data_IF_841737994270
#
_entry.id   IF_841737994270
#
_cell.length_a   1.000
_cell.length_b   1.000
_cell.length_c   1.000
_cell.angle_alpha   90.00
_cell.angle_beta   90.00
_cell.angle_gamma   90.00
#
_symmetry.space_group_name_H-M   'P 1'
#
loop_
_entity.id
_entity.type
_entity.pdbx_description
1 polymer ?
#
# COMPACT_ATOMS: atom_id res chain seq x y z
N UNK A 1 12.72 -11.27 2.79
CA UNK A 1 12.27 -12.19 1.84
C UNK A 1 11.59 -11.44 1.23
N UNK A 2 11.11 -12.53 -0.39
CA UNK A 2 10.15 -11.84 -1.23
C UNK A 2 8.76 -12.25 -0.65
N UNK A 3 7.64 -11.43 -0.72
CA UNK A 3 6.25 -12.26 -0.66
C UNK A 3 5.85 -13.26 -1.45
N UNK A 4 6.55 -13.30 -2.26
CA UNK A 4 6.14 -14.19 -3.56
C UNK A 4 5.26 -14.03 -4.91
N UNK A 5 4.56 -12.06 -4.63
CA UNK A 5 3.68 -11.69 -5.76
C UNK A 5 4.26 -11.92 -6.93
N UNK A 6 5.62 -11.46 -7.25
CA UNK A 6 6.46 -11.66 -8.66
C UNK A 6 6.17 -12.85 -9.54
N UNK A 7 6.37 -13.96 -8.53
CA UNK A 7 6.24 -15.78 -9.08
C UNK A 7 5.33 -15.43 -9.35
N UNK A 8 4.01 -15.42 -8.33
CA UNK A 8 2.15 -15.31 -8.65
C UNK A 8 2.53 -14.88 -9.73
N UNK A 9 2.52 -13.53 -10.18
CA UNK A 9 1.89 -13.04 -11.24
C UNK A 9 2.66 -13.80 -12.62
N UNK A 10 3.77 -14.17 -12.42
CA UNK A 10 4.43 -15.26 -13.72
C UNK A 10 4.36 -16.58 -14.03
N UNK A 11 3.22 -16.84 -13.21
CA UNK A 11 2.97 -18.46 -12.97
C UNK A 11 3.85 -19.33 -12.26
N UNK A 12 4.73 -19.17 -11.22
CA UNK A 12 6.25 -19.70 -11.07
C UNK A 12 5.06 -20.15 -9.75
N UNK A 13 4.07 -20.83 -9.94
CA UNK A 13 3.66 -21.33 -8.71
C UNK A 13 4.22 -22.25 -7.31
N UNK A 14 4.80 -23.04 -8.36
CA UNK A 14 6.43 -24.02 -7.11
C UNK A 14 6.87 -23.26 -6.31
N UNK A 15 7.51 -21.97 -6.92
CA UNK A 15 8.29 -21.20 -6.13
C UNK A 15 7.75 -20.42 -5.19
N UNK A 16 7.03 -19.84 -5.54
CA UNK A 16 5.93 -19.06 -5.01
C UNK A 16 5.46 -19.68 -3.77
N UNK A 17 5.23 -21.09 -3.49
CA UNK A 17 5.07 -22.27 -2.56
C UNK A 17 5.53 -21.70 -1.82
N UNK A 18 7.35 -22.15 -2.34
CA UNK A 18 8.47 -22.30 -1.15
C UNK A 18 8.61 -20.92 -0.47
N UNK A 19 8.55 -19.77 -1.10
CA UNK A 19 8.22 -18.40 -0.46
C UNK A 19 7.25 -17.91 0.60
N UNK A 20 6.44 -18.95 0.05
CA UNK A 20 4.80 -18.59 0.99
C UNK A 20 5.33 -19.76 2.14
N UNK A 21 5.76 -20.83 2.31
CA UNK A 21 5.84 -21.91 3.27
C UNK A 21 7.20 -20.95 4.10
N UNK A 22 8.07 -20.18 3.09
CA UNK A 22 9.65 -19.73 4.12
C UNK A 22 8.83 -18.10 5.23
N UNK A 23 7.71 -17.40 4.01
CA UNK A 23 7.25 -16.53 4.81
C UNK A 23 6.45 -16.92 6.35
N UNK A 24 5.36 -18.06 5.82
CA UNK A 24 4.47 -18.60 6.63
C UNK A 24 5.44 -19.31 8.44
N UNK A 25 6.63 -19.50 8.34
CA UNK A 25 7.27 -20.37 9.07
C UNK A 25 8.24 -19.18 10.10
N UNK A 26 8.27 -18.11 9.08
CA UNK A 26 9.43 -16.72 9.83
C UNK A 26 8.02 -15.88 10.62
N UNK A 27 6.80 -15.43 10.47
CA UNK A 27 5.82 -14.79 10.63
C UNK A 27 4.82 -15.40 11.47
N UNK A 28 5.14 -16.66 11.85
CA UNK A 28 3.99 -17.66 12.59
C UNK A 28 4.22 -17.72 14.10
N UNK A 29 5.51 -17.33 14.53
CA UNK A 29 5.88 -16.67 15.80
C UNK A 29 5.37 -15.53 16.43
N UNK A 30 5.36 -14.23 15.45
CA UNK A 30 4.64 -12.93 15.41
C UNK A 30 2.87 -12.96 15.59
N UNK A 31 2.48 -14.33 14.91
CA UNK A 31 1.04 -14.01 15.07
C UNK A 31 0.56 -14.66 16.10
N UNK A 32 1.20 -15.85 16.70
CA UNK A 32 1.13 -16.21 18.04
C UNK A 32 1.48 -15.46 18.91
N UNK A 33 1.89 -14.65 18.77
CA UNK A 33 2.27 -13.56 20.28
C UNK A 33 1.39 -12.93 19.65
N UNK A 34 0.11 -12.50 18.99
CA UNK A 34 -0.78 -11.50 18.72
C UNK A 34 -0.25 -10.18 17.91
N UNK A 35 1.02 -10.14 17.87
CA UNK A 35 1.96 -9.35 17.07
C UNK A 35 1.47 -8.71 15.77
N UNK A 36 0.71 -7.48 15.65
CA UNK A 36 0.65 -7.16 14.15
C UNK A 36 1.88 -7.24 13.20
N UNK A 37 1.47 -7.49 12.27
CA UNK A 37 2.28 -7.56 11.22
C UNK A 37 2.09 -6.86 9.56
N UNK A 38 3.11 -6.01 10.14
CA UNK A 38 2.63 -4.51 8.80
C UNK A 38 3.16 -4.42 8.03
N UNK A 39 2.48 -4.34 6.56
CA UNK A 39 2.80 -4.28 5.32
C UNK A 39 2.64 -2.91 4.93
N UNK A 40 3.61 -1.94 4.11
CA UNK A 40 3.57 -1.10 3.13
C UNK A 40 3.04 -1.54 1.61
N UNK A 41 3.59 -2.18 1.47
CA UNK A 41 3.51 -3.04 0.13
C UNK A 41 1.48 -3.48 -0.24
N UNK A 42 0.56 -2.89 -0.78
CA UNK A 42 -0.52 -4.13 -0.63
C UNK A 42 -0.68 -4.79 -1.55
N UNK A 43 0.29 -5.11 -2.63
CA UNK A 43 0.58 -6.22 -3.13
C UNK A 43 1.17 -7.88 -2.28
N UNK A 44 2.13 -7.11 -1.68
CA UNK A 44 2.64 -7.79 -0.79
C UNK A 44 1.68 -8.27 0.19
N UNK A 45 0.99 -7.41 1.08
CA UNK A 45 -0.27 -7.93 1.93
C UNK A 45 -1.02 -8.74 1.20
N UNK A 46 -1.63 -8.52 0.34
CA UNK A 46 -2.21 -9.58 -0.36
C UNK A 46 -1.73 -11.16 -0.75
N UNK A 47 -0.35 -10.88 -1.48
CA UNK A 47 0.31 -12.31 -1.39
C UNK A 47 0.16 -13.24 0.06
N UNK A 48 0.11 -12.40 1.09
CA UNK A 48 0.59 -12.99 2.37
C UNK A 48 -1.11 -13.17 3.16
N UNK A 49 -1.86 -12.24 2.62
CA UNK A 49 -3.76 -12.50 3.41
C UNK A 49 -4.37 -13.73 2.37
N UNK A 50 -3.82 -13.86 1.17
CA UNK A 50 -4.74 -14.74 0.28
C UNK A 50 -4.28 -15.69 -0.22
N UNK A 51 -2.98 -15.11 -1.11
CA UNK A 51 -2.31 -16.31 -1.72
C UNK A 51 -1.23 -17.50 -0.91
N UNK A 52 -1.30 -16.71 -0.32
CA UNK A 52 -0.18 -17.89 0.92
C UNK A 52 -0.64 -19.03 1.72
N UNK A 53 -2.46 -19.01 2.29
CA UNK A 53 -2.76 -19.90 2.75
C UNK A 53 -3.03 -20.35 1.62
N UNK A 54 -3.33 -20.02 0.16
CA UNK A 54 -4.21 -21.16 -0.79
C UNK A 54 -2.71 -21.76 -1.71
N UNK A 55 -1.77 -21.66 -1.43
CA UNK A 55 -0.58 -22.17 -1.97
C UNK A 55 0.15 -23.60 -1.49
N UNK A 56 -0.43 -23.34 0.12
CA UNK A 56 0.07 -24.18 1.01
C UNK A 56 -0.89 -25.15 1.21
N UNK A 57 -0.47 -26.54 2.17
CA UNK A 57 -1.30 -27.52 2.79
C UNK A 57 -0.92 -27.61 3.88
N UNK A 58 -2.26 -28.19 4.26
CA UNK A 58 -1.90 -29.24 5.64
C UNK A 58 -2.10 -28.00 7.12
N UNK A 59 -0.92 -28.13 8.11
CA UNK A 59 -0.72 -27.67 9.16
C UNK A 59 -0.32 -26.55 8.76
N UNK A 60 0.80 -26.25 7.84
CA UNK A 60 1.05 -24.88 7.11
C UNK A 60 -0.06 -24.48 6.68
N UNK A 61 -0.81 -24.60 5.70
CA UNK A 61 -2.24 -23.64 5.46
C UNK A 61 -2.44 -23.35 6.89
N UNK A 62 -2.98 -24.05 7.65
CA UNK A 62 -3.26 -23.96 9.02
C UNK A 62 -2.53 -22.10 9.97
N UNK A 63 -1.17 -22.74 9.73
CA UNK A 63 -0.22 -21.68 10.34
C UNK A 63 -0.10 -20.21 9.19
N UNK A 64 -0.56 -20.19 7.99
CA UNK A 64 -0.60 -19.08 7.13
C UNK A 64 -1.48 -18.66 7.22
N UNK A 65 -2.54 -18.91 7.50
CA UNK A 65 -4.57 -18.49 8.04
C UNK A 65 -3.72 -17.78 8.71
N UNK A 66 -3.28 -17.95 10.21
CA UNK A 66 -2.96 -17.91 11.72
C UNK A 66 -2.12 -16.05 11.05
N UNK A 67 -1.08 -16.25 10.13
CA UNK A 67 -0.58 -15.06 10.10
C UNK A 67 -1.21 -14.17 8.99
N UNK A 68 -2.06 -14.41 7.88
CA UNK A 68 -2.91 -14.03 7.37
C UNK A 68 -3.92 -12.64 8.07
N UNK A 69 -4.30 -13.56 9.08
CA UNK A 69 -5.28 -13.05 10.08
C UNK A 69 -4.41 -11.21 10.97
N UNK A 70 -3.29 -11.62 11.51
CA UNK A 70 -2.17 -10.69 11.76
C UNK A 70 -1.91 -9.80 11.08
N UNK A 71 -1.61 -9.97 9.70
CA UNK A 71 -1.16 -9.05 8.63
C UNK A 71 -2.02 -7.80 8.29
N UNK A 72 -2.03 -6.47 8.21
CA UNK A 72 -2.24 -5.43 8.48
C UNK A 72 -1.57 -4.39 7.64
N UNK A 73 -2.14 -3.77 6.65
CA UNK A 73 -1.29 -2.53 6.36
C UNK A 73 -1.24 -1.22 6.87
N UNK A 74 -0.54 -0.79 6.71
CA UNK A 74 0.07 0.49 7.20
C UNK A 74 -1.03 1.07 7.40
N UNK A 75 -1.69 1.44 6.49
CA UNK A 75 -2.79 2.82 6.95
C UNK A 75 -4.12 2.15 7.38
N UNK A 76 -4.06 1.03 7.80
CA UNK A 76 -5.21 0.22 8.41
C UNK A 76 -4.77 0.14 9.76
N UNK A 77 -3.73 -0.39 10.18
CA UNK A 77 -3.12 -0.36 11.59
C UNK A 77 -3.23 0.76 12.01
N UNK A 78 -2.82 2.28 11.75
CA UNK A 78 -2.72 3.52 12.07
C UNK A 78 -4.15 4.10 12.68
N UNK A 79 -4.61 4.26 11.09
CA UNK A 79 -6.15 4.38 11.40
C UNK A 79 -7.19 3.75 12.24
N UNK A 80 -6.82 2.78 12.15
CA UNK A 80 -7.76 2.09 13.57
C UNK A 80 -7.23 2.00 15.34
N UNK A 81 -6.19 2.60 15.29
CA UNK A 81 -5.39 2.39 16.64
C UNK A 81 -5.77 4.27 16.88
N UNK A 82 -5.91 5.26 15.86
CA UNK A 82 -5.88 6.41 15.90
C UNK A 82 -7.53 6.66 16.23
N UNK A 83 -8.56 6.13 15.36
CA UNK A 83 -9.75 5.55 15.91
C UNK A 83 -10.46 5.44 16.77
N UNK A 84 -9.54 4.03 17.42
CA UNK A 84 -9.90 3.48 18.79
C UNK A 84 -9.38 4.74 19.90
N UNK A 85 -8.75 5.43 20.07
CA UNK A 85 -8.05 6.51 20.90
C UNK A 85 -6.60 5.92 21.65
N UNK A 86 -5.97 5.25 20.75
CA UNK A 86 -4.79 4.47 21.36
C UNK A 86 -3.58 5.02 21.32
N UNK A 87 -3.68 6.14 20.35
CA UNK A 87 -2.43 6.73 19.69
C UNK A 87 -3.18 7.88 18.86
N UNK A 88 -2.05 8.78 18.62
CA UNK A 88 -2.21 9.72 17.38
C UNK A 88 -1.02 10.39 17.31
N UNK A 89 -0.80 10.87 15.88
CA UNK A 89 0.13 11.30 15.50
C UNK A 89 -0.01 13.02 15.56
N UNK A 90 1.21 13.87 15.83
CA UNK A 90 1.39 15.16 16.25
C UNK A 90 1.30 15.85 14.35
N UNK A 91 0.51 16.28 13.72
CA UNK A 91 0.90 16.49 12.48
C UNK A 91 0.55 17.80 12.48
N UNK A 92 1.39 18.27 11.30
CA UNK A 92 1.29 20.01 11.09
C UNK A 92 0.95 19.82 9.84
N UNK A 93 0.28 21.41 9.72
CA UNK A 93 -0.55 21.40 8.44
C UNK A 93 0.26 20.66 6.98
N UNK A 94 -0.77 20.36 6.31
CA UNK A 94 -0.38 19.58 4.78
C UNK A 94 -0.40 20.29 3.87
N UNK A 95 -0.66 19.45 2.86
CA UNK A 95 -0.76 19.89 1.36
C UNK A 95 -2.08 21.03 0.85
N UNK A 96 -2.74 21.52 0.39
CA UNK A 96 -3.99 21.70 0.10
C UNK A 96 -4.87 21.36 -0.46
N UNK A 97 -4.55 19.82 -1.24
CA UNK A 97 -5.18 18.83 -1.60
C UNK A 97 -4.23 17.39 -1.55
N UNK A 98 -4.74 16.15 -0.96
CA UNK A 98 -4.30 15.21 -1.53
C UNK A 98 -4.69 14.07 -2.51
N UNK A 99 -4.38 13.79 -3.62
CA UNK A 99 -5.27 13.28 -4.08
C UNK A 99 -4.73 11.30 -4.29
N UNK A 100 -6.16 11.20 -3.75
CA UNK A 100 -5.27 9.34 -3.31
C UNK A 100 -5.20 8.55 -4.53
N UNK A 101 -4.53 7.89 -4.75
CA UNK A 101 -4.64 6.71 -5.96
C UNK A 101 -4.46 5.59 -4.97
N UNK A 102 -5.45 4.77 -4.63
CA UNK A 102 -6.06 3.16 -4.19
C UNK A 102 -5.82 2.45 -5.32
N UNK A 103 -4.41 1.09 -4.52
CA UNK A 103 -3.71 -0.12 -5.23
C UNK A 103 -4.83 -0.42 -5.68
N UNK A 104 -4.36 -1.37 -6.67
CA UNK A 104 -5.99 -2.97 -7.07
C UNK A 104 -5.92 -3.59 -5.65
N UNK A 105 -4.98 -4.30 -4.97
CA UNK A 105 -5.34 -5.04 -4.33
C UNK A 105 -5.48 -4.52 -3.17
N UNK A 106 -5.04 -3.09 -2.71
CA UNK A 106 -5.84 -2.42 -1.57
C UNK A 106 -7.55 -2.08 -1.80
N UNK A 107 -7.84 -2.18 -3.16
CA UNK A 107 -9.31 -2.10 -3.59
C UNK A 107 -10.12 -3.17 -3.34
N UNK A 108 -9.73 -4.09 -3.88
CA UNK A 108 -9.99 -5.83 -3.28
C UNK A 108 -10.17 -6.34 -2.04
N UNK A 109 -9.05 -5.54 -1.17
CA UNK A 109 -9.31 -6.12 0.08
C UNK A 109 -10.42 -5.46 1.04
N UNK A 110 -10.73 -3.98 0.38
CA UNK A 110 -11.24 -2.97 0.74
C UNK A 110 -10.86 -1.53 2.16
N UNK A 111 -9.44 -2.04 1.52
CA UNK A 111 -8.31 -0.44 2.20
C UNK A 111 -8.06 -0.03 1.93
N UNK A 112 -9.10 1.19 1.07
CA UNK A 112 -8.97 2.29 0.25
C UNK A 112 -9.47 3.12 1.82
N UNK A 113 -10.87 2.53 2.01
CA UNK A 113 -11.48 3.23 3.45
C UNK A 113 -10.43 3.65 4.52
N UNK A 114 -9.56 3.22 5.17
CA UNK A 114 -8.45 3.10 6.46
C UNK A 114 -7.98 4.36 5.77
N UNK A 115 -6.97 4.36 4.55
CA UNK A 115 -6.65 5.35 4.07
C UNK A 115 -6.86 6.48 3.95
N UNK A 116 -8.38 6.25 3.10
CA UNK A 116 -8.62 8.04 2.99
C UNK A 116 -9.12 8.52 4.26
N UNK A 117 -9.63 7.75 5.40
CA UNK A 117 -9.79 7.95 6.88
C UNK A 117 -8.52 8.94 7.64
N UNK A 118 -7.62 7.90 7.32
CA UNK A 118 -6.39 8.30 7.88
C UNK A 118 -5.49 9.73 7.39
N UNK A 119 -5.65 9.58 5.76
CA UNK A 119 -5.02 10.85 4.93
C UNK A 119 -6.12 12.29 5.18
N UNK A 120 -7.41 11.82 5.97
CA UNK A 120 -7.78 13.14 6.35
C UNK A 120 -8.50 13.39 7.23
N UNK A 121 -7.05 13.12 8.02
CA UNK A 121 -6.64 13.48 9.54
C UNK A 121 -5.27 14.53 9.57
N UNK A 122 -5.19 14.63 8.26
CA UNK A 122 -3.90 15.58 7.94
C UNK A 122 -4.76 16.95 7.80
N UNK A 123 -4.15 17.90 9.02
CA UNK A 123 -4.93 19.34 8.80
C UNK A 123 -4.54 20.56 7.75
N UNK A 124 -5.84 20.89 7.60
CA UNK A 124 -5.83 21.55 5.95
C UNK A 124 -6.04 21.06 5.08
N UNK A 125 -5.84 20.00 4.42
CA UNK A 125 -5.39 18.97 3.41
C UNK A 125 -7.24 18.35 3.20
N UNK A 126 -7.53 18.81 2.26
CA UNK A 126 -8.79 18.31 1.47
C UNK A 126 -8.29 16.65 0.56
N UNK A 127 -8.65 15.61 1.26
CA UNK A 127 -8.36 14.40 0.55
C UNK A 127 -9.29 13.74 -1.03
N UNK A 128 -9.14 13.71 -1.83
CA UNK A 128 -10.12 13.23 -3.09
C UNK A 128 -9.52 11.97 -3.45
N UNK A 129 -10.25 11.33 -3.49
CA UNK A 129 -9.93 9.88 -3.85
C UNK A 129 -10.68 10.22 -5.54
N UNK A 130 -9.14 9.22 -6.03
CA UNK A 130 -9.49 9.56 -7.75
C UNK A 130 -9.88 8.51 -8.26
N UNK A 131 -10.44 7.28 -7.40
CA UNK A 131 -11.44 6.27 -8.05
C UNK A 131 -10.56 5.87 -9.33
N UNK A 132 -9.65 5.86 -9.54
CA UNK A 132 -8.72 5.82 -11.08
C UNK A 132 -8.46 4.29 -11.59
N UNK A 133 -9.36 3.16 -11.14
CA UNK A 133 -9.00 2.02 -11.39
C UNK A 133 -7.66 1.04 -11.26
N UNK A 134 -7.13 0.84 -12.22
CA UNK A 134 -5.70 0.29 -12.15
C UNK A 134 -4.76 1.14 -12.90
N UNK A 135 -3.59 1.56 -12.30
CA UNK A 135 -2.43 2.83 -12.82
C UNK A 135 -2.09 1.55 -14.31
N UNK A 136 -2.38 0.38 -14.28
CA UNK A 136 -1.77 -0.38 -15.64
C UNK A 136 -0.50 -1.11 -15.50
N UNK A 137 0.14 -0.90 -14.10
CA UNK A 137 0.92 -1.68 -14.29
C UNK A 137 1.10 -4.01 -14.00
N UNK A 138 0.15 -3.60 -12.97
CA UNK A 138 -0.31 -4.89 -12.51
C UNK A 138 0.96 -5.89 -12.14
N UNK A 139 1.84 -4.97 -11.43
CA UNK A 139 3.10 -5.96 -11.26
C UNK A 139 4.18 -5.57 -11.84
N UNK A 140 4.92 -6.03 -12.56
CA UNK A 140 5.95 -5.92 -14.08
C UNK A 140 5.14 -5.91 -15.46
N UNK A 141 4.23 -6.20 -15.19
CA UNK A 141 3.26 -6.24 -16.72
C UNK A 141 3.73 -5.39 -17.34
N UNK A 142 3.43 -3.59 -16.93
CA UNK A 142 3.54 -2.69 -17.90
C UNK A 142 5.08 -2.38 -18.40
N UNK A 143 6.38 -2.99 -17.47
CA UNK A 143 7.34 -3.33 -18.29
C UNK A 143 8.12 -3.69 -19.45
N UNK A 144 6.99 -4.43 -19.69
CA UNK A 144 6.94 -5.72 -21.09
C UNK A 144 7.06 -4.82 -22.43
N UNK A 145 7.87 -5.16 -23.58
CA UNK A 145 7.44 -4.34 -24.63
C UNK A 145 6.01 -4.50 -24.84
N UNK A 146 5.77 -5.64 -25.18
CA UNK A 146 4.55 -5.94 -25.72
C UNK A 146 3.10 -5.61 -25.07
N UNK A 147 3.37 -5.37 -23.82
CA UNK A 147 2.25 -4.61 -22.82
C UNK A 147 2.50 -3.00 -22.72
N UNK A 148 3.83 -2.62 -22.74
CA UNK A 148 3.22 -0.78 -22.67
C UNK A 148 2.59 0.25 -22.85
N UNK A 149 2.24 -0.07 -24.14
CA UNK A 149 1.10 0.28 -24.90
C UNK A 149 -0.48 0.59 -24.27
N UNK A 150 -0.43 -0.87 -23.57
CA UNK A 150 -2.26 -1.62 -23.41
C UNK A 150 -2.06 -0.69 -21.52
N UNK A 151 -0.50 -1.16 -20.99
CA UNK A 151 -0.51 -0.38 -19.55
C UNK A 151 -0.93 1.52 -19.40
N UNK A 152 -0.01 1.86 -20.75
CA UNK A 152 -0.11 3.16 -20.73
C UNK A 152 -1.56 3.75 -20.69
N UNK A 153 -2.17 3.15 -21.62
CA UNK A 153 -3.92 3.03 -22.35
C UNK A 153 -4.92 3.27 -21.08
N UNK A 154 -4.17 2.45 -19.73
CA UNK A 154 -5.30 1.61 -18.78
C UNK A 154 -5.12 3.01 -17.69
N UNK A 155 -3.83 3.32 -17.80
CA UNK A 155 -3.16 4.76 -16.74
C UNK A 155 -3.83 6.11 -16.84
N UNK A 156 -3.93 6.20 -18.70
CA UNK A 156 -4.90 7.57 -19.30
C UNK A 156 -5.74 7.72 -18.93
N UNK A 157 -6.84 6.66 -18.26
CA UNK A 157 -8.25 6.70 -18.04
C UNK A 157 -8.25 7.55 -17.19
N UNK A 158 -7.87 7.47 -16.18
CA UNK A 158 -7.90 8.64 -15.20
C UNK A 158 -6.69 8.71 -14.66
N UNK A 159 -5.90 8.45 -14.32
CA UNK A 159 -4.46 8.09 -13.08
C UNK A 159 -3.95 9.43 -13.69
N UNK A 160 -3.18 8.91 -15.00
CA UNK A 160 -2.22 9.93 -15.92
C UNK A 160 -2.57 11.56 -15.72
N UNK A 161 -3.90 11.45 -16.49
CA UNK A 161 -4.63 12.75 -16.57
C UNK A 161 -4.54 13.59 -15.27
N UNK A 162 -5.11 12.94 -14.20
CA UNK A 162 -5.42 13.57 -12.96
C UNK A 162 -3.88 14.25 -11.96
N UNK A 163 -2.92 13.36 -12.53
CA UNK A 163 -1.47 13.83 -12.19
C UNK A 163 -1.11 15.11 -12.67
N UNK A 164 -1.01 14.94 -14.34
CA UNK A 164 -0.51 16.13 -14.69
C UNK A 164 -1.42 17.55 -14.62
N UNK A 165 -2.77 17.28 -13.89
CA UNK A 165 -3.64 18.20 -13.88
C UNK A 165 -4.14 18.56 -12.85
N UNK A 166 -3.33 18.38 -11.45
CA UNK A 166 -3.04 18.37 -9.88
C UNK A 166 -3.13 19.90 -9.81
N UNK A 167 -3.98 20.32 -8.96
CA UNK A 167 -3.67 21.87 -8.62
C UNK A 167 -2.01 22.05 -7.97
N UNK A 168 -1.66 23.20 -8.16
CA UNK A 168 -0.30 23.54 -7.20
C UNK A 168 -0.61 23.09 -5.48
N UNK A 169 0.08 23.15 -4.86
CA UNK A 169 0.57 22.52 -3.41
C UNK A 169 -0.31 21.62 -3.06
N UNK A 170 -0.66 20.90 -4.01
CA UNK A 170 -1.39 19.21 -3.61
C UNK A 170 -0.07 18.44 -4.33
N UNK A 171 -0.58 17.38 -3.24
CA UNK A 171 0.38 15.94 -3.38
C UNK A 171 -0.69 14.86 -3.89
N UNK A 172 0.03 13.86 -5.03
CA UNK A 172 -0.61 12.79 -5.16
C UNK A 172 0.28 11.80 -4.24
N UNK A 173 -0.76 11.01 -3.41
CA UNK A 173 -0.85 9.64 -2.36
C UNK A 173 -0.74 8.26 -3.42
N UNK A 174 -0.40 7.11 -3.39
CA UNK A 174 0.33 6.19 -3.48
C UNK A 174 0.55 4.93 -3.01
N UNK A 175 -0.04 4.12 -2.03
CA UNK A 175 0.45 3.28 -1.41
C UNK A 175 1.45 1.98 -2.29
N UNK A 176 1.03 1.27 -3.45
CA UNK A 176 2.03 0.88 -4.46
C UNK A 176 2.95 1.68 -5.45
N UNK A 177 4.35 0.34 -5.13
CA UNK A 177 5.35 0.83 -6.18
C UNK A 177 5.23 0.97 -7.25
N UNK A 178 4.87 -0.07 -7.72
CA UNK A 178 4.43 0.31 -9.12
C UNK A 178 3.32 1.29 -9.88
N UNK A 179 2.68 1.74 -9.09
CA UNK A 179 1.34 3.17 -9.29
C UNK A 179 2.20 4.14 -9.38
N UNK A 180 3.22 4.51 -8.46
CA UNK A 180 4.36 5.84 -8.02
C UNK A 180 5.45 5.56 -9.27
N UNK A 181 6.18 4.35 -9.58
CA UNK A 181 6.30 4.38 -11.11
C UNK A 181 5.85 5.05 -12.35
N UNK A 182 5.03 4.35 -12.60
CA UNK A 182 3.64 4.37 -13.80
C UNK A 182 3.69 5.77 -13.45
N UNK A 183 3.41 6.49 -12.52
CA UNK A 183 2.35 7.96 -12.52
C UNK A 183 4.18 8.92 -13.08
N UNK A 184 5.13 8.98 -12.26
CA UNK A 184 6.62 9.48 -13.00
C UNK A 184 7.04 9.02 -14.25
N UNK A 185 7.27 7.85 -14.66
CA UNK A 185 7.65 7.69 -15.89
C UNK A 185 7.03 8.28 -16.81
N UNK A 186 5.59 8.40 -16.79
CA UNK A 186 4.41 8.82 -17.73
C UNK A 186 3.97 10.85 -17.48
N UNK A 187 4.54 11.35 -16.51
CA UNK A 187 3.64 12.31 -16.10
C UNK A 187 4.54 13.04 -15.67
N UNK A 188 5.81 12.63 -14.99
CA UNK A 188 7.13 13.15 -14.09
C UNK A 188 6.96 13.42 -12.86
N UNK A 189 6.05 13.66 -12.54
CA UNK A 189 4.97 13.41 -10.99
C UNK A 189 5.50 12.55 -10.01
N UNK A 190 6.41 13.03 -9.00
CA UNK A 190 6.20 12.24 -7.93
C UNK A 190 5.23 12.00 -6.95
N UNK A 191 4.98 10.83 -7.48
CA UNK A 191 3.66 10.50 -6.15
C UNK A 191 4.34 9.94 -4.43
N UNK A 192 3.94 10.18 -3.37
CA UNK A 192 4.43 9.80 -2.43
C UNK A 192 3.83 8.25 -1.69
N UNK A 193 4.12 7.59 -1.31
CA UNK A 193 3.77 6.80 -0.25
C UNK A 193 2.89 7.53 0.81
N UNK A 194 1.87 6.98 1.59
CA UNK A 194 0.89 7.60 2.51
C UNK A 194 1.75 7.80 3.80
N UNK A 195 2.83 6.41 4.19
CA UNK A 195 4.02 6.79 4.95
C UNK A 195 4.92 8.25 5.44
N UNK A 196 5.44 7.90 4.28
CA UNK A 196 6.42 8.83 3.58
C UNK A 196 5.76 10.04 3.63
N UNK A 197 4.33 10.56 3.23
CA UNK A 197 3.39 11.96 3.38
C UNK A 197 3.19 12.06 4.83
N UNK A 198 2.81 11.33 6.10
CA UNK A 198 2.86 11.41 7.22
C UNK A 198 4.39 12.07 8.12
N UNK A 199 5.16 10.91 7.62
CA UNK A 199 6.50 11.51 8.28
C UNK A 199 6.94 12.33 7.95
N UNK A 200 7.00 13.09 6.93
CA UNK A 200 7.30 14.63 6.62
C UNK A 200 6.72 15.69 7.39
N UNK A 201 5.29 15.75 7.93
CA UNK A 201 4.57 16.31 8.58
C UNK A 201 4.36 16.13 9.80
N UNK A 202 5.24 14.91 10.51
CA UNK A 202 5.22 14.88 12.05
C UNK A 202 5.92 16.51 12.34
N UNK A 203 4.98 16.84 13.45
CA UNK A 203 5.39 17.96 14.08
C UNK A 203 7.20 17.33 14.81
N UNK A 204 7.76 18.25 14.64
CA UNK A 204 8.98 18.22 15.54
C UNK A 204 9.04 18.12 16.87
N UNK A 205 9.32 17.87 18.07
CA UNK A 205 9.36 17.75 19.41
C UNK A 205 10.36 19.67 19.05
N UNK A 206 9.24 20.29 20.28
CA UNK A 206 10.37 21.58 20.56
C UNK A 206 11.25 20.95 21.10
N UNK A 207 12.77 21.62 20.65
CA UNK A 207 13.92 21.62 21.74
C UNK A 207 13.92 21.80 23.22
N UNK A 208 13.13 22.08 23.44
CA UNK A 208 12.67 22.76 25.11
C UNK A 208 11.78 21.18 26.08
N UNK A 209 11.27 20.10 25.25
CA UNK A 209 10.49 18.89 25.70
C UNK A 209 11.90 17.77 26.52
N UNK A 210 12.84 18.26 26.83
CA UNK A 210 14.21 17.32 27.22
C UNK A 210 14.57 17.66 28.39
N UNK A 211 14.05 18.06 29.57
CA UNK A 211 13.88 18.22 30.47
C UNK A 211 13.20 17.15 31.65
#
# INVERSE_FOLDING_TARGET
MCCGRPLISQGLLDEARRHAALNTDRLHPLARAETPIVFFEPSCLSAIREDAPALVRGELRQRAQQVARHAVLFEELVEETWAAGRGTLPLAPGPSAILLHGHCHQKSMGLVAPAKALLSRVPQARVVDLDAGCCGMAGSFGYTRDHFEVSQAIGERRLLPAARTMPAGSVLVASGMSCRHQVHDFTGVRAVHTAKLLSSLLARPSAGDQA
#
